data_IF_338253418532
#
_entry.id   IF_338253418532
#
_cell.length_a   1.000
_cell.length_b   1.000
_cell.length_c   1.000
_cell.angle_alpha   90.00
_cell.angle_beta   90.00
_cell.angle_gamma   90.00
#
_symmetry.space_group_name_H-M   'P 1'
#
loop_
_entity.id
_entity.type
_entity.pdbx_description
1 polymer ?
#
# COMPACT_ATOMS: atom_id res chain seq x y z
N UNK A 1 30.21 -23.98 -42.48
CA UNK A 1 29.19 -23.34 -42.42
C UNK A 1 27.81 -23.15 -41.38
N UNK A 2 27.58 -24.91 -41.65
CA UNK A 2 26.22 -25.24 -40.47
C UNK A 2 26.49 -25.27 -39.17
N UNK A 3 27.56 -24.92 -38.52
CA UNK A 3 27.59 -24.75 -37.20
C UNK A 3 26.80 -23.36 -36.76
N UNK A 4 27.30 -22.47 -37.55
CA UNK A 4 26.81 -20.95 -36.82
C UNK A 4 25.04 -20.78 -37.06
N UNK A 5 24.64 -21.61 -38.19
CA UNK A 5 22.99 -21.60 -38.32
C UNK A 5 22.21 -22.09 -36.94
N UNK A 6 22.60 -23.24 -36.62
CA UNK A 6 22.58 -23.96 -35.30
C UNK A 6 22.59 -23.17 -33.70
N UNK A 7 23.41 -22.51 -33.91
CA UNK A 7 23.47 -22.01 -32.24
C UNK A 7 22.72 -20.61 -32.33
N UNK A 8 22.27 -20.14 -33.71
CA UNK A 8 21.45 -19.02 -33.62
C UNK A 8 20.03 -19.50 -33.46
N UNK A 9 19.51 -20.44 -34.10
CA UNK A 9 18.40 -21.22 -33.53
C UNK A 9 17.85 -21.59 -31.89
N UNK A 10 19.35 -21.77 -31.68
CA UNK A 10 18.89 -22.34 -30.16
C UNK A 10 19.03 -20.94 -29.12
N UNK A 11 19.78 -19.87 -29.50
CA UNK A 11 19.69 -18.81 -28.77
C UNK A 11 17.79 -17.70 -28.56
N UNK A 12 17.56 -18.49 -30.01
CA UNK A 12 16.78 -17.68 -30.51
C UNK A 12 15.31 -18.74 -29.57
N UNK A 13 15.33 -19.91 -29.43
CA UNK A 13 13.88 -20.84 -28.22
C UNK A 13 14.75 -20.26 -27.62
N UNK A 14 15.82 -20.26 -26.91
CA UNK A 14 15.43 -19.69 -25.07
C UNK A 14 15.09 -18.44 -25.03
N UNK A 15 15.27 -17.37 -26.00
CA UNK A 15 14.56 -15.87 -25.46
C UNK A 15 13.39 -15.96 -25.81
N UNK A 16 12.63 -16.78 -26.59
CA UNK A 16 11.41 -17.25 -26.84
C UNK A 16 11.04 -17.94 -25.11
N UNK A 17 11.36 -19.07 -24.69
CA UNK A 17 11.33 -19.36 -23.77
C UNK A 17 11.03 -18.78 -22.31
N UNK A 18 12.24 -17.84 -22.22
CA UNK A 18 12.32 -17.02 -21.76
C UNK A 18 11.27 -16.02 -21.63
N UNK A 19 10.49 -15.45 -22.55
CA UNK A 19 9.58 -14.78 -22.73
C UNK A 19 8.44 -15.01 -22.13
N UNK A 20 8.00 -16.52 -22.60
CA UNK A 20 6.90 -17.46 -21.81
C UNK A 20 6.66 -17.82 -20.83
N UNK A 21 8.24 -17.88 -20.04
CA UNK A 21 7.82 -18.30 -18.77
C UNK A 21 7.85 -16.76 -17.88
N UNK A 22 8.15 -15.20 -18.44
CA UNK A 22 7.54 -14.00 -18.23
C UNK A 22 6.04 -13.74 -17.88
N UNK A 23 5.40 -14.20 -18.87
CA UNK A 23 4.03 -13.70 -19.21
C UNK A 23 2.99 -14.34 -17.92
N UNK A 24 2.13 -13.46 -17.75
CA UNK A 24 1.67 -13.04 -16.60
C UNK A 24 0.87 -14.60 -16.01
N UNK A 25 0.43 -15.09 -17.20
CA UNK A 25 -0.50 -16.41 -16.34
C UNK A 25 0.51 -17.02 -16.28
N UNK A 26 1.67 -17.31 -16.47
CA UNK A 26 2.95 -18.97 -16.24
C UNK A 26 2.70 -18.41 -14.82
N UNK A 27 3.39 -16.86 -14.92
CA UNK A 27 3.85 -16.51 -13.13
C UNK A 27 2.35 -16.77 -12.28
N UNK A 28 1.22 -16.31 -12.84
CA UNK A 28 0.35 -17.44 -11.37
C UNK A 28 0.08 -18.46 -11.50
N UNK A 29 0.61 -19.38 -12.46
CA UNK A 29 0.28 -20.91 -12.33
C UNK A 29 1.51 -21.18 -11.43
N UNK A 30 2.55 -20.50 -12.00
CA UNK A 30 4.00 -20.93 -10.58
C UNK A 30 3.59 -20.36 -9.29
N UNK A 31 2.89 -19.52 -9.16
CA UNK A 31 2.44 -19.12 -7.64
C UNK A 31 1.80 -19.88 -7.16
N UNK A 32 0.46 -20.11 -7.95
CA UNK A 32 -0.41 -21.32 -7.59
C UNK A 32 -0.11 -22.66 -7.12
N UNK A 33 0.96 -23.34 -7.44
CA UNK A 33 1.44 -24.24 -7.13
C UNK A 33 2.41 -24.28 -6.01
N UNK A 34 3.53 -23.01 -5.88
CA UNK A 34 4.29 -22.94 -4.40
C UNK A 34 4.42 -23.62 -3.09
N UNK A 35 2.87 -22.91 -2.73
CA UNK A 35 2.03 -23.25 -1.81
C UNK A 35 2.21 -24.62 -1.32
N UNK A 36 2.08 -25.69 -2.23
CA UNK A 36 2.03 -27.11 -1.84
C UNK A 36 3.30 -27.21 -1.67
N UNK A 37 4.27 -27.07 -2.43
CA UNK A 37 5.61 -27.52 -2.52
C UNK A 37 6.46 -27.03 -1.34
N UNK A 38 5.64 -25.89 -0.69
CA UNK A 38 6.25 -25.94 0.51
C UNK A 38 5.61 -26.28 1.88
N UNK A 39 4.15 -26.87 1.56
CA UNK A 39 3.54 -27.81 2.34
C UNK A 39 3.95 -28.94 2.32
N UNK A 40 5.01 -29.45 1.17
CA UNK A 40 6.20 -30.82 1.28
C UNK A 40 7.03 -30.63 1.96
N UNK A 41 7.86 -29.54 2.49
CA UNK A 41 9.05 -29.31 3.11
C UNK A 41 8.88 -28.63 4.49
N UNK A 42 8.14 -27.71 4.60
CA UNK A 42 7.95 -27.05 6.10
C UNK A 42 6.73 -28.21 7.35
N UNK A 43 6.99 -29.26 7.17
CA UNK A 43 5.81 -29.78 7.65
C UNK A 43 6.42 -30.51 8.99
N UNK A 44 7.40 -29.71 9.33
CA UNK A 44 7.97 -29.99 10.61
C UNK A 44 8.31 -28.88 11.66
N UNK A 45 7.64 -27.31 11.31
CA UNK A 45 7.36 -26.84 12.86
C UNK A 45 6.55 -25.60 12.19
N UNK A 46 5.37 -25.48 13.37
CA UNK A 46 4.97 -24.39 13.52
C UNK A 46 3.24 -24.15 12.93
N UNK A 47 2.11 -24.03 14.24
CA UNK A 47 0.96 -23.58 13.82
C UNK A 47 0.61 -22.54 13.12
N UNK A 48 1.99 -21.61 13.03
CA UNK A 48 2.03 -20.22 12.19
C UNK A 48 2.03 -20.10 10.69
N UNK A 49 3.08 -21.36 10.11
CA UNK A 49 3.55 -21.64 8.82
C UNK A 49 1.86 -22.20 8.22
N UNK A 50 1.43 -22.73 9.02
CA UNK A 50 0.14 -23.60 8.75
C UNK A 50 -0.75 -22.46 8.12
N UNK A 51 -1.18 -21.26 9.03
CA UNK A 51 -1.84 -20.35 8.51
C UNK A 51 -1.47 -19.31 7.41
N UNK A 52 -0.28 -18.87 7.29
CA UNK A 52 0.25 -18.64 6.14
C UNK A 52 0.03 -19.04 5.19
N UNK A 53 0.06 -20.11 5.07
CA UNK A 53 0.45 -21.24 3.53
C UNK A 53 -1.23 -20.86 3.24
N UNK A 54 -2.20 -20.85 3.97
CA UNK A 54 -4.09 -20.90 4.06
C UNK A 54 -3.91 -19.50 3.79
N UNK A 55 -3.24 -18.27 3.53
CA UNK A 55 -3.15 -17.00 2.92
C UNK A 55 -2.27 -17.21 1.20
N UNK A 56 -1.34 -18.00 0.97
CA UNK A 56 -1.03 -18.42 -0.67
C UNK A 56 -1.82 -19.45 -0.81
N UNK A 57 -3.49 -20.03 -1.02
CA UNK A 57 -4.36 -20.51 -1.16
C UNK A 57 -5.02 -19.16 -2.58
N UNK A 58 -5.01 -18.06 -2.05
CA UNK A 58 -5.81 -17.08 -2.54
C UNK A 58 -5.46 -16.39 -4.19
N UNK A 59 -3.94 -16.93 -4.57
CA UNK A 59 -3.62 -16.98 -5.64
C UNK A 59 -3.80 -18.22 -6.35
N UNK A 60 -4.39 -19.66 -5.82
CA UNK A 60 -4.70 -20.30 -6.79
C UNK A 60 -6.04 -19.56 -6.94
N UNK A 61 -7.05 -18.85 -6.54
CA UNK A 61 -7.86 -18.35 -6.69
C UNK A 61 -8.12 -17.33 -8.01
N UNK A 62 -6.68 -16.77 -8.36
CA UNK A 62 -6.16 -15.93 -9.56
C UNK A 62 -6.30 -16.67 -10.59
N UNK A 63 -5.87 -18.07 -10.38
CA UNK A 63 -5.48 -18.87 -11.47
C UNK A 63 -6.60 -19.30 -12.05
N UNK A 64 -7.93 -19.48 -11.03
CA UNK A 64 -9.19 -19.68 -11.81
C UNK A 64 -9.98 -18.66 -12.57
N UNK A 65 -9.38 -17.47 -11.93
CA UNK A 65 -9.47 -16.05 -12.73
C UNK A 65 -9.39 -16.13 -14.06
N UNK A 66 -7.83 -16.52 -14.32
CA UNK A 66 -7.47 -16.46 -15.78
C UNK A 66 -8.20 -17.31 -16.75
N UNK A 67 -9.38 -18.06 -16.58
CA UNK A 67 -10.27 -19.50 -17.58
C UNK A 67 -11.38 -17.98 -17.35
N UNK A 68 -11.86 -17.17 -16.87
CA UNK A 68 -13.02 -16.65 -17.34
C UNK A 68 -12.81 -14.96 -18.30
N UNK A 69 -13.07 -14.96 -19.28
CA UNK A 69 -13.31 -13.78 -19.78
C UNK A 69 -12.78 -12.35 -18.74
N UNK A 70 -14.56 -12.38 -18.10
CA UNK A 70 -14.38 -10.76 -17.29
C UNK A 70 -13.33 -10.49 -16.53
N UNK A 71 -12.40 -11.80 -15.95
CA UNK A 71 -11.27 -11.22 -15.15
C UNK A 71 -10.22 -10.96 -15.89
N UNK A 72 -9.98 -11.77 -17.42
CA UNK A 72 -9.20 -11.25 -18.40
C UNK A 72 -9.32 -9.92 -18.60
N UNK A 73 -10.42 -9.57 -18.94
CA UNK A 73 -11.26 -8.28 -19.42
C UNK A 73 -10.30 -6.91 -17.97
N UNK A 74 -10.78 -7.16 -17.06
CA UNK A 74 -10.55 -6.75 -15.84
C UNK A 74 -9.29 -5.98 -16.01
N UNK A 75 -8.32 -7.27 -15.73
CA UNK A 75 -7.17 -7.21 -15.83
C UNK A 75 -6.22 -6.41 -16.73
N UNK A 76 -6.90 -6.56 -17.69
CA UNK A 76 -5.93 -6.05 -19.04
C UNK A 76 -6.62 -4.55 -19.13
N UNK A 77 -7.99 -3.67 -18.46
CA UNK A 77 -8.37 -2.91 -18.42
C UNK A 77 -7.28 -1.90 -17.01
N UNK A 78 -6.68 -2.57 -16.11
CA UNK A 78 -6.27 -2.54 -14.51
C UNK A 78 -4.45 -2.25 -15.46
N UNK A 79 -4.09 -3.16 -16.53
CA UNK A 79 -2.58 -2.97 -17.13
C UNK A 79 -2.81 -1.74 -17.92
N UNK A 80 -3.65 -1.72 -18.70
CA UNK A 80 -3.53 -0.46 -19.66
C UNK A 80 -3.75 1.03 -18.59
N UNK A 81 -4.44 1.04 -17.52
CA UNK A 81 -4.50 2.30 -16.30
C UNK A 81 -3.18 2.24 -15.58
N UNK A 82 -2.36 1.39 -15.85
CA UNK A 82 -1.00 1.85 -14.85
C UNK A 82 -0.44 3.22 -14.96
N UNK A 83 -0.33 3.15 -15.83
CA UNK A 83 0.51 4.75 -16.25
C UNK A 83 -0.18 6.01 -15.62
N UNK A 84 -1.59 5.76 -15.43
CA UNK A 84 -2.06 6.92 -14.42
C UNK A 84 -2.28 6.40 -13.17
N UNK A 85 -2.30 5.35 -12.62
CA UNK A 85 -2.39 5.25 -11.24
C UNK A 85 -0.93 5.15 -10.57
N UNK A 86 0.43 5.11 -11.41
CA UNK A 86 1.70 5.38 -11.18
C UNK A 86 1.66 6.88 -10.66
N UNK A 87 0.76 7.79 -11.79
CA UNK A 87 0.97 9.28 -11.73
C UNK A 87 0.14 9.60 -9.85
N UNK A 88 -1.27 8.99 -9.94
CA UNK A 88 -2.04 9.56 -9.06
C UNK A 88 -0.97 9.32 -7.79
N UNK A 89 -0.12 7.63 -7.83
CA UNK A 89 0.36 7.51 -6.14
C UNK A 89 1.57 8.67 -6.24
N UNK A 90 1.96 8.96 -6.96
CA UNK A 90 3.15 10.19 -6.99
C UNK A 90 2.57 11.47 -6.18
N UNK A 91 1.87 11.28 -7.20
CA UNK A 91 0.54 12.91 -6.45
C UNK A 91 0.65 12.73 -4.78
N UNK A 92 -0.24 11.68 -4.77
CA UNK A 92 -0.90 11.41 -3.07
C UNK A 92 0.71 10.98 -2.31
N UNK A 93 1.81 10.71 -2.73
CA UNK A 93 3.11 10.38 -2.22
C UNK A 93 3.64 12.33 -1.69
N UNK A 94 3.83 12.89 -2.37
CA UNK A 94 4.41 14.18 -2.33
C UNK A 94 3.21 15.06 -1.60
N UNK A 95 1.81 15.12 -1.89
CA UNK A 95 0.93 15.43 -1.14
C UNK A 95 0.90 15.26 0.17
N UNK A 96 0.89 13.52 0.92
CA UNK A 96 0.90 13.36 1.95
C UNK A 96 2.44 13.64 2.34
N UNK A 97 3.85 13.82 1.87
CA UNK A 97 5.06 14.48 2.20
C UNK A 97 5.29 16.22 2.79
N UNK A 98 4.08 16.91 2.21
CA UNK A 98 3.97 18.29 2.32
C UNK A 98 3.05 18.57 2.85
N UNK A 99 1.83 17.99 2.99
CA UNK A 99 0.36 18.28 4.18
C UNK A 99 0.75 17.22 5.01
N UNK A 100 1.23 16.26 5.53
CA UNK A 100 1.79 15.40 6.69
C UNK A 100 3.29 15.79 7.48
N UNK A 101 4.00 16.95 6.78
CA UNK A 101 5.14 17.41 7.29
C UNK A 101 4.67 19.02 8.04
N UNK A 102 3.46 19.80 7.48
CA UNK A 102 3.03 20.67 8.35
C UNK A 102 2.33 20.42 9.69
N UNK A 103 1.68 19.36 8.64
CA UNK A 103 0.53 18.36 9.91
C UNK A 103 1.20 18.49 11.01
N UNK A 104 2.46 17.77 11.14
CA UNK A 104 3.31 17.64 12.35
C UNK A 104 3.95 18.28 12.84
N UNK A 105 4.04 19.65 11.95
CA UNK A 105 5.03 20.63 12.71
C UNK A 105 3.59 21.74 14.13
N UNK A 106 2.38 21.46 13.43
CA UNK A 106 1.45 22.04 13.84
C UNK A 106 0.47 21.16 15.10
N UNK A 107 0.56 20.26 14.99
CA UNK A 107 0.35 19.25 16.07
C UNK A 107 1.19 18.27 17.14
N UNK A 108 2.00 18.41 16.65
CA UNK A 108 2.94 17.74 17.54
C UNK A 108 2.92 17.58 19.20
N UNK A 109 2.39 18.95 19.48
CA UNK A 109 2.12 18.85 20.89
C UNK A 109 3.50 19.31 21.44
N UNK A 110 3.44 19.09 22.78
CA UNK A 110 4.86 18.92 23.70
C UNK A 110 4.92 17.44 24.28
N UNK A 111 6.09 17.24 24.43
CA UNK A 111 6.79 16.09 25.02
C UNK A 111 6.36 16.46 26.94
N UNK A 112 5.25 15.16 27.01
CA UNK A 112 4.78 15.29 28.13
C UNK A 112 4.50 13.64 28.65
N UNK A 113 4.78 13.81 30.50
CA UNK A 113 4.40 12.11 30.58
C UNK A 113 2.93 12.23 30.48
N UNK A 114 2.36 10.91 30.02
CA UNK A 114 0.76 10.23 29.70
C UNK A 114 0.65 9.12 30.64
N UNK A 115 0.31 9.91 32.19
CA UNK A 115 -0.04 9.00 32.67
C UNK A 115 -1.32 8.27 33.04
N UNK A 116 -1.14 6.84 32.21
CA UNK A 116 -2.65 5.97 32.97
C UNK A 116 -2.29 4.49 32.80
N UNK A 117 -1.16 4.06 31.77
CA UNK A 117 -1.08 2.59 32.05
C UNK A 117 0.85 2.41 32.97
N UNK A 118 0.62 1.30 33.59
CA UNK A 118 1.91 1.24 33.96
C UNK A 118 2.64 -0.07 33.32
N UNK A 119 3.81 0.55 33.10
CA UNK A 119 4.72 1.28 32.88
C UNK A 119 4.50 2.39 32.41
N UNK A 120 4.98 3.77 32.83
CA UNK A 120 4.83 5.38 31.83
C UNK A 120 5.39 5.17 30.69
N UNK A 121 4.97 5.64 29.64
CA UNK A 121 5.32 5.67 28.32
C UNK A 121 5.35 7.26 27.82
N UNK A 122 6.51 8.15 27.29
CA UNK A 122 7.26 9.12 26.86
C UNK A 122 5.93 9.13 25.27
N UNK A 123 5.16 10.20 25.38
CA UNK A 123 4.59 10.70 24.15
C UNK A 123 4.55 11.94 23.83
N UNK A 124 4.28 12.53 22.55
CA UNK A 124 3.86 13.67 22.27
C UNK A 124 2.47 13.87 22.47
N UNK A 125 2.14 14.84 23.34
CA UNK A 125 1.02 15.20 24.21
C UNK A 125 0.26 16.76 23.43
N UNK A 126 -1.14 16.74 23.35
CA UNK A 126 -1.84 17.36 22.84
C UNK A 126 -3.26 18.19 23.39
N UNK A 127 -3.56 19.13 23.49
CA UNK A 127 -4.93 19.62 24.09
C UNK A 127 -5.92 19.23 22.90
N UNK A 128 -6.95 18.52 23.69
CA UNK A 128 -7.83 17.68 23.01
C UNK A 128 -8.60 18.78 22.35
N UNK A 129 -9.82 18.07 21.76
CA UNK A 129 -11.03 19.23 21.11
C UNK A 129 -11.42 20.02 22.13
N UNK A 130 -11.66 19.49 23.45
CA UNK A 130 -12.12 20.02 24.54
C UNK A 130 -11.86 21.25 24.86
N UNK A 131 -10.32 21.51 24.39
CA UNK A 131 -9.78 23.11 25.14
C UNK A 131 -9.07 22.21 26.28
N UNK A 132 -9.56 21.32 27.43
CA UNK A 132 -9.06 21.09 28.90
C UNK A 132 -8.50 19.92 28.58
N UNK A 133 -8.91 18.71 27.99
CA UNK A 133 -8.27 17.48 28.20
C UNK A 133 -6.83 17.32 27.42
N UNK A 134 -6.06 16.35 28.38
CA UNK A 134 -4.29 16.58 27.55
C UNK A 134 -4.24 15.10 26.63
N UNK A 135 -4.41 14.77 25.52
CA UNK A 135 -4.28 13.45 24.69
C UNK A 135 -3.26 13.27 24.01
N UNK A 136 -3.00 11.74 23.85
CA UNK A 136 -1.09 11.68 23.03
C UNK A 136 -1.67 12.23 22.00
N UNK A 137 -0.36 12.74 21.37
CA UNK A 137 -0.61 13.07 19.60
C UNK A 137 -0.67 12.56 18.86
N UNK A 138 -1.84 12.10 17.95
CA UNK A 138 -1.52 11.15 16.70
C UNK A 138 -0.52 11.30 15.97
N UNK A 139 0.15 12.60 15.38
CA UNK A 139 1.21 13.21 14.71
C UNK A 139 2.57 12.92 15.44
N UNK A 140 2.94 11.83 15.80
CA UNK A 140 4.28 10.92 16.33
C UNK A 140 5.60 11.35 15.45
N UNK A 141 5.34 11.06 14.01
CA UNK A 141 6.27 11.50 13.33
C UNK A 141 5.82 12.07 12.03
N UNK A 142 6.70 11.89 11.45
CA UNK A 142 6.58 12.79 9.27
C UNK A 142 5.61 11.50 8.68
N UNK A 143 6.11 10.62 8.88
CA UNK A 143 5.95 9.36 8.08
C UNK A 143 4.56 9.02 8.81
N UNK A 144 4.11 9.05 9.94
CA UNK A 144 2.88 8.87 11.05
C UNK A 144 2.06 9.62 10.19
N UNK A 145 2.26 11.08 10.68
CA UNK A 145 1.22 12.24 10.21
C UNK A 145 0.81 11.79 8.31
N UNK A 146 1.79 10.69 7.34
CA UNK A 146 1.26 10.21 6.19
C UNK A 146 -0.19 9.81 6.52
N UNK A 147 -0.64 8.80 7.36
CA UNK A 147 -1.67 8.05 7.23
C UNK A 147 -2.63 9.06 7.39
N UNK A 148 -2.73 10.45 8.05
CA UNK A 148 -3.75 11.48 8.31
C UNK A 148 -3.95 11.80 7.16
N UNK A 149 -3.16 12.37 6.25
CA UNK A 149 -3.53 12.77 5.14
C UNK A 149 -3.64 11.91 3.80
N UNK A 150 -3.53 10.43 3.91
CA UNK A 150 -3.85 9.45 2.96
C UNK A 150 -5.51 9.03 3.44
N UNK A 151 -5.85 9.18 4.28
CA UNK A 151 -7.05 8.85 4.91
C UNK A 151 -8.30 9.91 4.59
N UNK A 152 -7.65 11.06 5.01
CA UNK A 152 -8.23 12.62 4.61
C UNK A 152 -8.37 12.70 3.08
N UNK A 153 -7.41 12.44 2.16
CA UNK A 153 -7.52 12.68 0.59
C UNK A 153 -8.19 11.79 -0.07
N UNK A 154 -8.11 10.70 0.44
CA UNK A 154 -9.04 9.14 0.41
C UNK A 154 -10.58 9.59 0.69
N UNK A 155 -11.07 10.52 1.43
CA UNK A 155 -12.61 10.50 2.12
C UNK A 155 -12.79 9.77 2.85
N UNK A 156 -11.98 8.54 3.55
CA UNK A 156 -12.31 7.68 4.16
C UNK A 156 -12.38 8.25 5.84
N UNK A 157 -11.71 8.98 6.30
CA UNK A 157 -12.18 9.59 7.68
C UNK A 157 -12.37 8.90 8.75
N UNK A 158 -11.28 8.02 9.23
CA UNK A 158 -11.72 7.45 10.11
C UNK A 158 -12.21 7.98 11.42
N UNK A 159 -11.20 9.56 11.76
CA UNK A 159 -10.92 10.36 12.50
C UNK A 159 -10.04 10.02 14.00
N UNK A 160 -9.41 9.08 13.62
CA UNK A 160 -8.20 8.53 14.65
C UNK A 160 -7.09 9.72 14.74
N UNK A 161 -6.76 10.58 13.67
CA UNK A 161 -6.00 11.28 13.72
C UNK A 161 -6.70 12.92 13.30
N UNK A 162 -6.87 13.54 13.77
CA UNK A 162 -7.91 15.01 13.50
C UNK A 162 -6.78 16.37 14.31
N UNK A 163 -6.67 17.09 12.98
CA UNK A 163 -6.26 18.30 13.94
C UNK A 163 -6.94 19.07 15.11
N UNK A 164 -6.45 19.38 16.39
CA UNK A 164 -7.40 20.29 17.31
C UNK A 164 -7.14 21.66 16.86
N UNK A 165 -5.86 22.13 16.83
CA UNK A 165 -5.88 23.46 16.41
C UNK A 165 -6.16 24.17 15.21
N UNK A 166 -6.51 25.47 15.62
CA UNK A 166 -6.98 26.53 14.64
C UNK A 166 -6.34 26.75 13.27
N UNK A 167 -4.79 26.33 13.45
CA UNK A 167 -3.90 26.32 12.37
C UNK A 167 -4.40 25.55 11.53
N UNK A 168 -4.03 23.85 12.05
CA UNK A 168 -3.72 22.25 11.79
C UNK A 168 -5.81 22.26 11.08
N UNK A 169 -6.71 22.86 11.89
CA UNK A 169 -7.87 23.39 10.53
C UNK A 169 -7.86 23.32 9.41
N UNK A 170 -6.99 24.64 9.21
CA UNK A 170 -7.20 25.46 7.97
C UNK A 170 -6.65 24.82 7.03
N UNK A 171 -5.25 24.39 7.49
CA UNK A 171 -4.87 23.03 6.63
C UNK A 171 -5.10 21.75 6.26
N UNK A 172 -6.20 21.49 7.08
CA UNK A 172 -7.06 20.34 6.97
C UNK A 172 -8.11 20.62 5.82
N UNK A 173 -8.94 21.73 5.79
CA UNK A 173 -9.34 22.18 4.52
C UNK A 173 -8.64 22.47 3.82
N UNK A 174 -7.77 22.63 3.42
CA UNK A 174 -6.60 22.63 1.79
C UNK A 174 -6.07 21.30 1.32
N UNK A 175 -5.78 20.54 2.53
CA UNK A 175 -5.73 19.15 2.51
C UNK A 175 -6.89 18.78 1.64
N UNK A 176 -8.46 18.31 2.19
CA UNK A 176 -9.51 17.68 1.59
C UNK A 176 -9.65 18.36 -0.20
N UNK A 177 -9.55 19.69 0.11
CA UNK A 177 -10.04 20.28 -1.52
C UNK A 177 -8.64 19.68 -2.70
N UNK A 178 -7.71 19.55 -2.24
CA UNK A 178 -6.40 18.98 -2.60
C UNK A 178 -6.64 17.49 -3.06
N UNK A 179 -6.95 17.12 -2.11
CA UNK A 179 -7.16 15.14 -2.19
C UNK A 179 -8.28 15.07 -3.55
N UNK A 180 -9.78 15.65 -2.89
CA UNK A 180 -10.76 15.61 -4.16
C UNK A 180 -10.34 16.09 -5.54
N UNK A 181 -9.68 17.14 -5.91
CA UNK A 181 -9.44 16.84 -7.17
C UNK A 181 -8.54 16.04 -7.54
N UNK A 182 -7.27 15.71 -6.99
CA UNK A 182 -6.43 14.63 -7.44
C UNK A 182 -6.78 13.15 -7.36
N UNK A 183 -7.70 13.14 -6.78
CA UNK A 183 -8.82 11.68 -7.14
C UNK A 183 -9.76 12.09 -8.27
N UNK A 184 -9.90 13.29 -8.59
CA UNK A 184 -10.80 13.63 -9.97
C UNK A 184 -10.03 13.56 -11.34
N UNK A 185 -8.73 13.96 -11.09
CA UNK A 185 -7.94 13.96 -12.26
C UNK A 185 -7.71 12.56 -13.08
N UNK A 186 -7.28 11.67 -12.57
CA UNK A 186 -7.38 10.39 -13.05
C UNK A 186 -8.44 9.39 -14.07
N UNK A 187 -9.97 10.62 -13.52
CA UNK A 187 -10.80 9.57 -14.11
C UNK A 187 -11.32 10.10 -15.07
N UNK A 188 -10.92 11.07 -15.92
CA UNK A 188 -10.90 12.29 -16.56
C UNK A 188 -10.50 12.29 -18.16
#
# INVERSE_FOLDING_TARGET
SGNISQHSTTIHKIKLWLNYLTGPATIIDALAIFPYYLERYEAADGLLSLRLLRLFRIFQVVRLGQYNFHFVCLVNVLVDSFLTINLLIIVLFFGAAIFGSTMYWLEKGTWEYTETTTPPRFTYVRIASDGISKEPSPFTSIPASFWWFIVTATTVGYGDACPTSTAGKLVACFAMLMGVLVIAFPVS
#
